data_IF_384040087173
#
_entry.id   IF_384040087173
#
_cell.length_a   1.000
_cell.length_b   1.000
_cell.length_c   1.000
_cell.angle_alpha   90.00
_cell.angle_beta   90.00
_cell.angle_gamma   90.00
#
_symmetry.space_group_name_H-M   'P 1'
#
loop_
_entity.id
_entity.type
_entity.pdbx_description
1 polymer ?
#
# COMPACT_ATOMS: atom_id res chain seq x y z
N UNK A 1 -54.12 -10.05 2.63
CA UNK A 1 -52.85 -9.90 3.24
C UNK A 1 -51.86 -10.76 3.24
N UNK A 2 -51.18 -11.55 2.13
CA UNK A 2 -49.92 -12.20 2.30
C UNK A 2 -49.12 -11.90 2.57
N UNK A 3 -48.38 -12.82 3.40
CA UNK A 3 -46.65 -12.66 4.41
C UNK A 3 -45.80 -13.39 3.88
N UNK A 4 -44.96 -13.44 2.85
CA UNK A 4 -44.17 -14.35 2.61
C UNK A 4 -42.88 -14.54 3.25
N UNK A 5 -43.12 -15.12 4.09
CA UNK A 5 -41.59 -15.18 5.20
C UNK A 5 -40.28 -15.39 4.53
N UNK A 6 -39.76 -14.22 3.50
CA UNK A 6 -38.53 -14.75 2.52
C UNK A 6 -37.19 -15.25 3.83
N UNK A 7 -37.41 -16.04 3.68
CA UNK A 7 -35.60 -17.01 4.72
C UNK A 7 -34.77 -16.87 3.93
N UNK A 8 -33.65 -15.99 3.85
CA UNK A 8 -32.49 -15.70 3.20
C UNK A 8 -31.56 -16.72 3.97
N UNK A 9 -31.24 -17.67 3.06
CA UNK A 9 -29.84 -18.18 4.21
C UNK A 9 -28.28 -17.58 3.47
N UNK A 10 -27.94 -16.98 5.33
CA UNK A 10 -26.82 -16.37 5.33
C UNK A 10 -25.73 -17.90 5.15
N UNK A 11 -25.00 -17.91 4.15
CA UNK A 11 -23.77 -18.38 3.79
C UNK A 11 -22.99 -17.76 4.50
N UNK A 12 -22.16 -17.80 5.47
CA UNK A 12 -20.78 -17.35 5.91
C UNK A 12 -19.55 -17.97 5.05
N UNK A 13 -18.90 -17.09 4.03
CA UNK A 13 -17.75 -17.58 3.46
C UNK A 13 -16.42 -17.25 4.62
N UNK A 14 -16.24 -18.44 5.09
CA UNK A 14 -14.94 -18.36 5.97
C UNK A 14 -13.55 -18.43 5.00
N UNK A 15 -12.84 -17.17 5.05
CA UNK A 15 -11.75 -16.95 4.18
C UNK A 15 -10.84 -16.94 5.49
N UNK A 16 -10.49 -18.06 5.62
CA UNK A 16 -8.85 -18.21 6.65
C UNK A 16 -7.69 -17.51 5.72
N UNK A 17 -7.33 -16.53 6.37
CA UNK A 17 -6.39 -16.00 5.87
C UNK A 17 -5.00 -16.29 6.54
N UNK A 18 -4.50 -17.51 5.65
CA UNK A 18 -3.09 -18.20 5.87
C UNK A 18 -2.09 -17.58 5.69
N UNK A 19 -1.27 -16.66 6.77
CA UNK A 19 0.11 -15.93 6.47
C UNK A 19 1.14 -16.75 6.05
N UNK A 20 1.65 -16.90 4.96
CA UNK A 20 2.83 -17.25 4.59
C UNK A 20 3.71 -16.09 4.31
N UNK A 21 4.78 -16.66 5.31
CA UNK A 21 5.86 -15.94 5.90
C UNK A 21 7.03 -16.92 4.32
N UNK A 22 7.33 -16.14 3.08
CA UNK A 22 8.54 -16.58 2.44
C UNK A 22 10.03 -15.91 3.17
N UNK A 23 10.37 -17.03 3.62
CA UNK A 23 11.97 -16.40 4.10
C UNK A 23 12.54 -16.54 2.93
N UNK A 24 13.27 -15.45 2.85
CA UNK A 24 14.28 -15.21 1.96
C UNK A 24 15.97 -15.46 2.67
N UNK A 25 16.60 -16.22 2.03
CA UNK A 25 18.00 -16.26 2.60
C UNK A 25 19.14 -15.95 2.31
N UNK A 26 19.60 -15.22 3.18
CA UNK A 26 21.42 -14.87 2.50
C UNK A 26 21.93 -15.06 4.07
N UNK A 27 23.16 -15.87 2.97
CA UNK A 27 24.43 -16.03 4.20
C UNK A 27 25.14 -15.23 4.69
N UNK A 28 25.58 -15.39 5.87
CA UNK A 28 27.00 -15.09 6.33
C UNK A 28 27.04 -14.37 7.44
N UNK A 29 27.77 -15.32 8.55
CA UNK A 29 29.07 -15.74 8.45
C UNK A 29 29.84 -15.67 10.16
N UNK A 30 29.88 -15.96 10.79
CA UNK A 30 31.15 -15.82 12.00
C UNK A 30 30.78 -17.17 13.04
N UNK A 31 31.73 -17.72 12.23
CA UNK A 31 32.12 -19.11 13.55
C UNK A 31 33.38 -18.45 14.65
N UNK A 32 32.86 -18.44 15.44
CA UNK A 32 34.39 -18.77 16.62
C UNK A 32 34.10 -19.76 17.45
N UNK A 33 34.57 -21.19 17.67
CA UNK A 33 35.08 -22.19 18.26
C UNK A 33 36.10 -21.79 19.54
N UNK A 34 35.82 -22.63 20.54
CA UNK A 34 37.14 -23.07 21.18
C UNK A 34 37.43 -21.98 22.12
N UNK A 35 37.69 -21.95 23.78
CA UNK A 35 37.98 -21.72 24.73
C UNK A 35 37.80 -22.78 25.83
N UNK A 36 38.74 -24.17 26.02
CA UNK A 36 38.97 -24.86 27.20
C UNK A 36 39.01 -23.98 28.38
N UNK A 37 38.53 -24.97 29.63
CA UNK A 37 39.12 -25.15 30.94
C UNK A 37 39.19 -24.12 31.54
N UNK A 38 38.42 -24.78 32.81
CA UNK A 38 38.67 -25.12 34.41
C UNK A 38 38.63 -23.97 35.46
N UNK A 39 37.81 -24.04 36.50
CA UNK A 39 37.99 -22.78 37.39
C UNK A 39 36.46 -23.13 38.48
N UNK A 40 36.25 -24.17 38.89
CA UNK A 40 35.46 -24.27 40.40
C UNK A 40 36.06 -23.57 41.37
N UNK A 41 35.31 -22.99 42.35
CA UNK A 41 35.69 -22.29 43.41
C UNK A 41 34.52 -21.57 44.26
N UNK A 42 34.52 -22.73 45.22
CA UNK A 42 33.45 -22.69 46.47
C UNK A 42 33.65 -21.20 47.18
N UNK A 43 33.21 -20.65 47.75
CA UNK A 43 33.80 -19.57 48.70
C UNK A 43 33.17 -20.42 50.07
N UNK A 44 34.07 -20.85 50.65
CA UNK A 44 34.59 -21.33 52.48
C UNK A 44 34.05 -19.75 53.20
N UNK A 45 33.73 -19.60 53.89
CA UNK A 45 33.55 -18.40 54.97
C UNK A 45 34.87 -18.57 56.22
N UNK A 46 35.66 -18.16 56.04
CA UNK A 46 36.45 -18.08 57.11
C UNK A 46 35.90 -18.00 58.55
N UNK A 47 36.46 -18.56 59.40
CA UNK A 47 36.31 -17.78 61.20
C UNK A 47 36.88 -16.73 61.06
N UNK A 48 36.21 -15.82 61.95
CA UNK A 48 36.97 -14.89 62.55
C UNK A 48 37.36 -15.22 63.74
N UNK A 49 38.07 -14.29 63.82
CA UNK A 49 39.49 -14.56 64.67
C UNK A 49 39.10 -14.00 66.38
N UNK A 50 39.57 -14.69 67.57
CA UNK A 50 40.10 -14.28 68.76
C UNK A 50 39.48 -13.46 69.52
N UNK A 51 38.93 -13.58 70.38
CA UNK A 51 39.25 -12.14 71.41
C UNK A 51 38.98 -13.26 72.76
N UNK A 52 40.03 -13.21 73.78
CA UNK A 52 40.19 -14.11 74.70
C UNK A 52 40.09 -12.88 75.69
N UNK A 53 39.72 -12.65 76.72
CA UNK A 53 39.68 -11.73 77.86
C UNK A 53 40.53 -11.88 79.00
N UNK A 54 41.36 -10.79 78.98
CA UNK A 54 42.59 -11.56 80.41
C UNK A 54 41.99 -11.58 81.84
N UNK A 55 42.21 -12.82 82.19
CA UNK A 55 41.95 -13.31 83.83
C UNK A 55 42.61 -12.51 84.51
N UNK A 56 42.50 -12.02 85.65
CA UNK A 56 42.88 -10.93 86.53
C UNK A 56 42.80 -12.72 87.49
N UNK A 57 44.41 -13.13 88.03
CA UNK A 57 44.62 -13.75 88.62
C UNK A 57 44.68 -13.50 89.92
N UNK A 58 43.74 -13.29 91.08
CA UNK A 58 43.94 -12.61 92.29
C UNK A 58 45.12 -13.82 92.56
N UNK A 59 45.86 -13.76 93.32
CA UNK A 59 47.05 -14.61 94.05
C UNK A 59 46.68 -14.81 95.69
N UNK A 60 46.64 -16.07 96.09
CA UNK A 60 46.90 -16.23 97.53
C UNK A 60 48.00 -15.95 98.03
N UNK A 61 48.21 -14.99 98.35
CA UNK A 61 49.76 -14.10 99.05
C UNK A 61 49.14 -13.07 100.04
N UNK A 62 48.81 -13.05 100.89
CA UNK A 62 48.36 -12.36 102.06
C UNK A 62 49.29 -11.23 101.99
N UNK A 63 49.47 -10.30 102.23
CA UNK A 63 49.75 -9.19 102.51
C UNK A 63 49.31 -7.89 101.77
N UNK A 64 48.35 -6.96 102.41
CA UNK A 64 47.61 -5.79 101.68
C UNK A 64 46.12 -5.88 101.66
N UNK A 65 45.71 -6.97 102.42
CA UNK A 65 44.19 -6.72 102.74
C UNK A 65 43.69 -6.42 103.92
N UNK A 66 43.34 -4.83 103.87
CA UNK A 66 42.81 -4.06 105.25
C UNK A 66 41.43 -4.58 105.19
N UNK A 67 41.06 -5.32 105.69
CA UNK A 67 39.94 -6.02 106.88
C UNK A 67 39.81 -4.62 107.91
N UNK A 68 38.59 -3.54 107.20
CA UNK A 68 38.73 -1.83 108.58
C UNK A 68 37.84 -2.87 109.74
N UNK A 69 38.51 -3.08 110.73
CA UNK A 69 38.41 -2.90 112.22
C UNK A 69 37.37 -2.33 112.52
N UNK A 70 36.13 -2.45 112.88
CA UNK A 70 35.60 -1.36 113.40
C UNK A 70 35.57 -1.01 115.06
N UNK A 71 35.91 -0.05 115.63
CA UNK A 71 36.05 0.46 116.57
C UNK A 71 34.58 0.78 117.28
N UNK A 72 34.28 -0.44 118.02
CA UNK A 72 32.73 0.06 119.03
C UNK A 72 33.63 0.81 120.33
N UNK A 73 33.00 2.07 120.00
CA UNK A 73 33.13 3.28 120.66
C UNK A 73 31.62 3.33 121.00
N UNK A 74 31.04 2.63 122.25
CA UNK A 74 29.87 2.75 122.64
C UNK A 74 29.65 3.81 123.41
N UNK A 75 29.28 5.36 123.13
CA UNK A 75 28.87 6.11 124.06
C UNK A 75 28.05 7.21 123.85
N UNK A 76 26.65 7.22 124.18
CA UNK A 76 25.42 8.23 124.04
C UNK A 76 24.26 7.18 123.27
N UNK A 77 23.20 7.47 124.40
CA UNK A 77 22.14 6.86 123.96
C UNK A 77 21.16 7.40 122.79
N UNK A 78 21.69 7.64 121.52
CA UNK A 78 20.97 8.35 120.05
C UNK A 78 21.08 7.63 119.02
N UNK A 79 20.22 6.36 118.58
CA UNK A 79 19.29 6.69 116.98
C UNK A 79 20.82 6.29 116.02
N UNK A 80 21.53 5.24 115.90
CA UNK A 80 21.85 4.44 114.87
C UNK A 80 21.50 5.06 114.01
N UNK A 81 22.36 5.28 112.96
CA UNK A 81 21.70 6.44 111.55
C UNK A 81 22.28 5.23 110.87
N UNK A 82 21.72 4.42 110.82
CA UNK A 82 22.32 3.01 109.85
C UNK A 82 20.97 2.94 108.80
N UNK A 83 20.18 3.21 108.81
CA UNK A 83 19.01 3.07 107.87
C UNK A 83 18.91 4.48 106.86
N UNK A 84 19.95 5.55 107.32
CA UNK A 84 20.18 6.78 106.16
C UNK A 84 20.93 6.03 104.97
N UNK A 85 21.80 5.39 105.35
CA UNK A 85 22.74 4.86 104.34
C UNK A 85 22.28 4.27 103.54
N UNK A 86 21.42 2.87 103.63
CA UNK A 86 20.45 1.79 103.24
C UNK A 86 19.25 2.51 102.27
N UNK A 87 18.74 3.62 102.81
CA UNK A 87 17.53 4.53 101.92
C UNK A 87 18.40 5.45 101.46
N UNK A 88 19.82 5.51 101.03
CA UNK A 88 20.62 6.25 100.10
C UNK A 88 20.80 5.45 99.17
N UNK A 89 21.37 4.30 99.18
CA UNK A 89 21.18 3.18 98.59
C UNK A 89 20.45 2.68 97.09
N UNK A 90 19.22 2.83 98.16
CA UNK A 90 17.60 2.20 97.58
C UNK A 90 17.69 3.36 96.32
N UNK A 91 17.99 4.69 96.56
CA UNK A 91 17.30 5.87 96.09
C UNK A 91 18.72 5.92 94.87
N UNK A 92 19.72 5.59 94.84
CA UNK A 92 20.33 5.35 93.96
C UNK A 92 20.29 4.50 92.80
N UNK A 93 19.67 3.27 93.46
CA UNK A 93 19.36 2.50 92.98
C UNK A 93 17.80 2.10 91.78
N UNK A 94 16.75 3.05 92.19
CA UNK A 94 15.81 3.70 91.76
C UNK A 94 16.05 4.41 90.88
N UNK A 95 16.99 5.76 91.07
CA UNK A 95 17.20 6.86 90.07
C UNK A 95 18.11 5.82 89.00
N UNK A 96 19.06 5.03 88.94
CA UNK A 96 19.21 4.25 87.77
C UNK A 96 18.62 3.45 87.47
N UNK A 97 17.61 3.21 87.55
CA UNK A 97 16.24 2.31 87.18
C UNK A 97 15.46 3.26 86.43
N UNK A 98 14.93 4.70 87.23
CA UNK A 98 14.19 5.44 86.12
C UNK A 98 15.10 5.71 84.80
N UNK A 99 16.62 6.10 85.08
CA UNK A 99 17.14 6.24 83.93
C UNK A 99 17.31 5.53 83.27
N UNK A 100 17.27 4.15 83.11
CA UNK A 100 16.94 2.79 82.32
C UNK A 100 16.07 2.97 81.67
N UNK A 101 14.46 2.84 82.32
CA UNK A 101 13.10 3.20 81.60
C UNK A 101 13.19 4.23 81.09
N UNK A 102 13.61 5.08 81.20
CA UNK A 102 13.55 6.70 80.09
C UNK A 102 14.42 6.25 79.30
N UNK A 103 15.69 5.70 79.39
CA UNK A 103 15.87 5.22 77.84
C UNK A 103 15.62 4.24 77.31
N UNK A 104 15.24 3.42 78.32
CA UNK A 104 14.25 1.88 77.14
C UNK A 104 13.15 2.91 76.17
N UNK A 105 12.32 3.56 76.79
CA UNK A 105 11.66 4.45 76.05
C UNK A 105 11.77 5.54 75.00
N UNK A 106 13.29 5.92 75.13
CA UNK A 106 13.39 6.93 74.24
C UNK A 106 14.10 5.73 72.32
N UNK A 107 14.53 4.46 73.31
CA UNK A 107 14.86 3.92 71.98
C UNK A 107 13.81 3.06 71.11
N UNK A 108 12.44 2.79 72.02
CA UNK A 108 11.35 1.87 71.59
C UNK A 108 10.67 2.83 70.58
N UNK A 109 10.76 4.30 70.71
CA UNK A 109 10.30 5.25 70.17
C UNK A 109 11.42 5.58 68.98
N UNK A 110 12.50 5.47 69.23
CA UNK A 110 13.66 5.94 68.01
C UNK A 110 13.55 4.43 66.95
N UNK A 111 13.29 3.08 67.25
CA UNK A 111 13.15 1.95 66.79
C UNK A 111 11.83 2.31 66.12
N UNK A 112 10.73 2.44 66.78
CA UNK A 112 9.49 2.89 65.82
C UNK A 112 9.44 3.97 64.71
N UNK A 113 10.16 4.86 64.70
CA UNK A 113 10.97 5.38 64.36
C UNK A 113 11.36 5.32 62.66
N UNK A 114 12.22 4.53 62.93
CA UNK A 114 13.27 3.39 61.99
C UNK A 114 12.48 2.52 61.55
N UNK A 115 11.70 1.62 62.20
CA UNK A 115 10.86 0.88 61.30
C UNK A 115 10.04 1.48 60.49
N UNK A 116 9.36 2.67 60.36
CA UNK A 116 8.53 2.92 59.71
C UNK A 116 9.75 3.76 58.35
N UNK A 117 10.63 4.36 58.77
CA UNK A 117 11.37 4.39 57.85
C UNK A 117 12.02 3.74 56.91
N UNK A 118 11.89 2.51 57.36
CA UNK A 118 12.76 1.28 56.52
C UNK A 118 11.24 0.82 56.08
N UNK A 119 10.42 0.49 56.61
CA UNK A 119 9.04 0.15 55.70
C UNK A 119 8.57 1.38 53.89
N UNK A 120 8.75 2.48 54.49
CA UNK A 120 8.54 3.75 53.44
C UNK A 120 9.71 3.42 52.52
N UNK A 121 10.89 3.36 53.14
CA UNK A 121 12.05 3.08 51.84
C UNK A 121 11.79 2.21 51.34
N UNK A 122 11.69 1.25 51.43
CA UNK A 122 10.99 -0.27 50.51
C UNK A 122 9.76 -0.09 50.06
N UNK A 123 8.97 0.35 50.56
CA UNK A 123 7.89 0.85 50.14
C UNK A 123 8.09 1.79 48.57
N UNK A 124 8.96 2.67 48.59
CA UNK A 124 9.24 3.92 47.71
C UNK A 124 10.34 2.95 46.78
N UNK A 125 11.22 2.20 47.08
CA UNK A 125 12.47 1.54 46.36
C UNK A 125 11.74 0.46 45.83
N UNK A 126 10.45 -0.26 46.24
CA UNK A 126 9.76 -1.19 45.10
C UNK A 126 9.88 -1.09 43.56
N UNK A 127 9.80 -1.88 43.20
CA UNK A 127 10.58 -1.42 41.51
C UNK A 127 9.26 -1.59 40.71
N UNK A 128 8.04 -1.29 41.64
CA UNK A 128 6.60 -1.41 41.23
C UNK A 128 6.25 0.07 41.87
N UNK A 129 6.78 0.72 42.23
CA UNK A 129 7.01 2.44 42.91
C UNK A 129 6.51 2.76 41.65
N UNK A 130 4.93 3.61 41.36
CA UNK A 130 4.52 3.39 40.05
C UNK A 130 5.47 4.63 39.16
N UNK A 131 5.98 4.03 38.20
CA UNK A 131 7.08 5.25 37.10
C UNK A 131 5.71 5.79 36.80
N UNK A 132 5.58 7.15 36.60
CA UNK A 132 4.62 7.99 36.09
C UNK A 132 4.74 7.43 34.91
N UNK A 133 4.39 6.83 34.06
CA UNK A 133 5.03 6.82 32.47
C UNK A 133 3.97 7.24 31.60
N UNK A 134 2.50 8.15 32.32
CA UNK A 134 1.08 8.25 31.69
C UNK A 134 1.63 9.51 30.69
N UNK A 135 3.41 10.26 30.65
CA UNK A 135 3.26 11.27 29.90
C UNK A 135 3.90 10.38 28.42
N UNK A 136 5.31 9.77 28.72
CA UNK A 136 5.37 8.90 27.58
C UNK A 136 4.08 8.09 26.73
N UNK A 137 3.08 7.43 27.59
CA UNK A 137 2.08 6.83 26.95
C UNK A 137 1.11 8.22 26.01
N UNK A 138 1.10 9.28 26.40
CA UNK A 138 0.50 10.29 25.62
C UNK A 138 1.26 10.75 24.07
N UNK A 139 2.38 11.07 25.07
CA UNK A 139 3.61 11.15 23.65
C UNK A 139 3.14 9.91 22.55
N UNK A 140 3.80 8.83 22.91
CA UNK A 140 3.41 7.60 22.06
C UNK A 140 1.91 7.42 21.11
N UNK A 141 0.96 7.79 21.83
CA UNK A 141 -0.39 8.15 21.23
C UNK A 141 -0.58 9.27 20.52
N UNK A 142 -0.07 10.50 20.71
CA UNK A 142 -0.12 11.34 19.99
C UNK A 142 0.45 11.12 18.49
N UNK A 143 2.29 10.47 18.72
CA UNK A 143 3.03 10.73 17.62
C UNK A 143 2.09 9.28 16.43
N UNK A 144 1.47 8.11 17.58
CA UNK A 144 0.51 6.66 16.35
C UNK A 144 -0.71 8.17 15.95
N UNK A 145 -0.76 8.83 16.37
CA UNK A 145 -2.08 9.57 15.81
C UNK A 145 -1.91 10.33 14.62
N UNK A 146 -0.74 11.33 14.57
CA UNK A 146 0.12 11.74 13.57
C UNK A 146 0.77 11.06 12.41
N UNK A 147 0.78 9.86 12.49
CA UNK A 147 1.56 8.79 11.84
C UNK A 147 0.29 8.10 10.87
N UNK A 148 -0.83 7.97 11.68
CA UNK A 148 -2.05 7.53 10.97
C UNK A 148 -2.93 8.74 10.13
N UNK A 149 -2.39 10.07 10.82
CA UNK A 149 -3.41 10.91 9.98
C UNK A 149 -2.53 11.17 8.85
N UNK A 150 -1.70 11.21 8.44
CA UNK A 150 -0.53 11.50 7.41
C UNK A 150 -0.69 10.50 6.75
N UNK A 151 -0.33 9.03 6.90
CA UNK A 151 -1.01 8.07 6.22
C UNK A 151 -2.40 8.25 5.67
N UNK A 152 -3.72 8.89 6.29
CA UNK A 152 -4.66 8.67 5.58
C UNK A 152 -4.47 9.87 4.62
N UNK A 153 -4.04 11.10 4.73
CA UNK A 153 -3.56 12.14 4.18
C UNK A 153 -2.72 11.53 2.68
N UNK A 154 -1.81 11.23 2.99
CA UNK A 154 -1.43 10.70 1.44
C UNK A 154 -1.57 9.73 1.08
N UNK A 155 -2.83 8.64 1.22
CA UNK A 155 -3.24 7.87 0.58
C UNK A 155 -4.67 8.72 -0.15
N UNK A 156 -5.36 9.68 0.39
CA UNK A 156 -5.92 10.59 -0.27
C UNK A 156 -4.98 11.63 -1.31
N UNK A 157 -4.08 11.76 -1.13
CA UNK A 157 -3.48 12.74 -2.14
C UNK A 157 -3.06 11.50 -3.26
N UNK A 158 -2.86 10.46 -2.89
CA UNK A 158 -2.31 9.37 -3.87
C UNK A 158 -3.59 9.02 -4.87
N UNK A 159 -4.72 8.65 -4.11
CA UNK A 159 -6.09 8.69 -5.01
C UNK A 159 -6.54 10.23 -5.72
N UNK A 160 -6.37 11.16 -5.18
CA UNK A 160 -6.89 12.30 -6.06
C UNK A 160 -5.87 12.30 -7.51
N UNK A 161 -4.08 12.11 -7.26
CA UNK A 161 -3.40 12.08 -8.23
C UNK A 161 -4.36 11.23 -9.50
N UNK A 162 -4.37 9.94 -9.04
CA UNK A 162 -4.49 8.60 -9.57
C UNK A 162 -6.10 9.29 -10.55
N UNK A 163 -7.18 9.71 -9.82
CA UNK A 163 -8.49 10.42 -9.77
C UNK A 163 -8.23 11.61 -11.12
N UNK A 164 -6.97 12.39 -11.09
CA UNK A 164 -6.94 13.22 -12.29
C UNK A 164 -6.17 12.47 -13.61
N UNK A 165 -5.27 11.75 -13.00
CA UNK A 165 -4.53 11.05 -14.12
C UNK A 165 -5.69 10.00 -15.52
N UNK A 166 -6.89 9.82 -14.63
CA UNK A 166 -7.48 8.83 -15.42
C UNK A 166 -8.36 9.80 -15.70
N UNK A 167 -9.03 11.16 -15.29
CA UNK A 167 -10.04 11.71 -16.04
C UNK A 167 -9.05 12.20 -17.12
N UNK A 168 -7.86 12.64 -16.76
CA UNK A 168 -7.29 13.19 -18.05
C UNK A 168 -7.10 12.04 -19.45
N UNK A 169 -6.36 10.75 -19.20
CA UNK A 169 -6.34 9.95 -20.03
C UNK A 169 -7.92 9.62 -20.66
N UNK A 170 -9.22 9.41 -19.82
CA UNK A 170 -10.73 9.59 -20.24
C UNK A 170 -10.95 10.68 -21.20
N UNK A 171 -10.67 11.98 -20.78
CA UNK A 171 -10.79 12.71 -21.68
C UNK A 171 -9.93 12.83 -23.26
N UNK A 172 -8.50 12.21 -23.01
CA UNK A 172 -7.98 12.41 -24.29
C UNK A 172 -8.34 10.96 -25.30
N UNK A 173 -8.70 10.04 -24.79
CA UNK A 173 -9.60 8.62 -25.62
C UNK A 173 -10.70 9.46 -26.29
N UNK A 174 -11.38 9.98 -25.27
CA UNK A 174 -12.62 10.58 -25.71
C UNK A 174 -12.15 11.49 -26.96
N UNK A 175 -11.33 12.14 -26.81
CA UNK A 175 -10.92 13.38 -27.65
C UNK A 175 -10.70 13.17 -29.55
N UNK A 176 -9.56 11.69 -28.64
CA UNK A 176 -9.24 10.57 -29.80
C UNK A 176 -10.11 9.64 -30.65
N UNK A 177 -11.12 9.47 -30.03
CA UNK A 177 -11.85 8.39 -30.51
C UNK A 177 -13.08 9.57 -31.64
N UNK A 178 -13.57 10.73 -30.88
CA UNK A 178 -14.23 11.75 -31.57
C UNK A 178 -13.46 11.81 -32.94
N UNK A 179 -12.07 12.08 -32.82
CA UNK A 179 -11.30 12.81 -34.33
C UNK A 179 -11.45 11.48 -34.95
N UNK A 180 -11.00 10.18 -34.86
CA UNK A 180 -11.13 8.86 -35.75
C UNK A 180 -12.38 8.42 -36.06
N UNK A 181 -13.49 9.30 -35.62
CA UNK A 181 -14.84 8.73 -36.39
C UNK A 181 -15.26 10.14 -37.23
N UNK A 182 -14.86 11.05 -37.07
CA UNK A 182 -14.75 12.49 -37.72
C UNK A 182 -13.81 12.27 -39.02
N UNK A 183 -12.92 11.67 -39.13
CA UNK A 183 -11.79 10.95 -39.88
C UNK A 183 -12.73 9.77 -40.53
N UNK A 184 -12.96 9.08 -40.04
CA UNK A 184 -13.91 8.29 -40.61
C UNK A 184 -15.23 8.59 -41.82
N UNK A 185 -16.09 9.63 -41.06
CA UNK A 185 -17.06 10.48 -42.07
C UNK A 185 -16.62 11.03 -43.21
N UNK A 186 -15.69 12.02 -42.73
CA UNK A 186 -14.86 12.27 -44.17
C UNK A 186 -14.30 11.58 -45.50
N UNK A 187 -13.63 10.40 -44.33
CA UNK A 187 -13.46 9.26 -45.34
C UNK A 187 -14.28 8.77 -46.52
N UNK A 188 -15.33 8.57 -46.33
CA UNK A 188 -16.53 7.56 -46.26
C UNK A 188 -17.04 8.84 -47.34
N UNK A 189 -17.56 10.11 -47.10
CA UNK A 189 -17.81 10.98 -47.68
C UNK A 189 -16.80 11.04 -49.26
N UNK A 190 -15.99 11.34 -49.21
CA UNK A 190 -15.00 11.22 -50.10
C UNK A 190 -14.82 9.88 -50.81
N UNK A 191 -14.97 9.22 -50.59
CA UNK A 191 -15.14 7.41 -51.44
C UNK A 191 -16.19 7.61 -52.04
N UNK A 192 -17.31 7.95 -51.55
CA UNK A 192 -18.69 8.66 -52.42
C UNK A 192 -18.32 9.20 -53.47
N UNK A 193 -18.18 10.62 -53.13
CA UNK A 193 -17.40 11.36 -54.18
C UNK A 193 -16.58 10.37 -55.05
N UNK A 194 -15.97 9.92 -54.54
CA UNK A 194 -14.82 9.28 -55.73
C UNK A 194 -15.87 8.42 -56.85
N UNK A 195 -16.46 7.60 -56.35
CA UNK A 195 -17.49 6.70 -56.83
C UNK A 195 -18.17 7.77 -57.47
N UNK A 196 -18.78 8.61 -57.12
CA UNK A 196 -20.05 9.45 -58.34
C UNK A 196 -18.80 10.14 -59.16
N UNK A 197 -17.79 10.50 -59.22
CA UNK A 197 -17.04 10.76 -60.56
C UNK A 197 -16.24 10.26 -61.38
N UNK A 198 -16.07 8.44 -61.04
CA UNK A 198 -15.68 7.26 -61.59
C UNK A 198 -17.14 7.22 -62.77
N UNK A 199 -18.35 7.35 -62.10
CA UNK A 199 -19.47 6.88 -63.04
C UNK A 199 -20.09 8.05 -63.45
N UNK A 200 -19.93 9.19 -63.65
CA UNK A 200 -20.19 10.70 -64.47
C UNK A 200 -18.36 10.39 -65.39
N UNK A 201 -17.82 10.11 -64.89
CA UNK A 201 -16.42 9.77 -65.87
C UNK A 201 -17.08 8.64 -67.07
N UNK A 202 -17.49 8.04 -66.80
CA UNK A 202 -17.81 6.50 -67.65
C UNK A 202 -18.98 6.97 -68.42
N UNK A 203 -20.04 7.66 -67.94
CA UNK A 203 -21.27 7.93 -68.46
C UNK A 203 -20.73 8.98 -69.84
N UNK A 204 -19.76 9.83 -69.40
CA UNK A 204 -19.37 10.92 -70.56
C UNK A 204 -18.91 10.62 -71.46
N UNK A 205 -17.72 9.49 -70.96
CA UNK A 205 -16.98 8.92 -72.27
C UNK A 205 -17.68 7.47 -73.03
N UNK A 206 -19.26 7.53 -72.34
CA UNK A 206 -19.83 6.39 -74.03
C UNK A 206 -20.79 7.55 -73.94
N UNK A 207 -21.18 9.21 -73.97
CA UNK A 207 -21.75 9.81 -74.69
C UNK A 207 -20.32 10.41 -75.62
N UNK A 208 -19.05 10.59 -75.29
CA UNK A 208 -18.48 10.93 -76.27
C UNK A 208 -18.00 10.20 -77.18
N UNK A 209 -18.36 8.84 -76.83
CA UNK A 209 -18.09 7.26 -78.30
C UNK A 209 -19.44 7.10 -79.06
N UNK A 210 -20.64 7.81 -78.21
CA UNK A 210 -22.01 7.66 -79.09
C UNK A 210 -22.06 9.25 -80.50
N UNK A 211 -21.37 10.23 -79.96
CA UNK A 211 -21.38 11.21 -80.85
C UNK A 211 -20.43 10.92 -81.80
N UNK A 212 -18.84 10.29 -81.70
CA UNK A 212 -18.06 9.80 -82.81
C UNK A 212 -18.74 8.72 -83.74
N UNK A 213 -19.65 7.79 -82.81
CA UNK A 213 -20.29 6.80 -83.90
C UNK A 213 -20.91 7.44 -84.43
N UNK A 214 -21.91 8.57 -84.45
CA UNK A 214 -23.16 9.07 -85.27
C UNK A 214 -22.44 9.81 -86.29
N UNK A 215 -21.29 10.56 -86.05
CA UNK A 215 -20.47 11.43 -86.68
C UNK A 215 -20.09 10.42 -87.89
N UNK A 216 -19.23 9.56 -87.47
CA UNK A 216 -19.02 8.53 -88.41
C UNK A 216 -19.80 7.87 -89.36
N UNK A 217 -21.28 7.36 -88.97
CA UNK A 217 -22.24 7.10 -89.55
C UNK A 217 -22.73 8.21 -90.38
N UNK A 218 -22.86 9.60 -90.10
CA UNK A 218 -23.36 10.64 -91.15
C UNK A 218 -22.00 10.71 -92.15
N UNK A 219 -20.68 10.84 -91.97
CA UNK A 219 -20.11 10.68 -93.35
C UNK A 219 -20.03 9.44 -94.05
N UNK A 220 -20.34 8.36 -93.63
CA UNK A 220 -20.42 7.11 -94.32
C UNK A 220 -21.49 7.37 -95.42
N UNK A 221 -22.79 7.98 -94.47
CA UNK A 221 -23.76 8.04 -95.56
C UNK A 221 -23.90 9.20 -96.33
N UNK A 222 -23.20 10.03 -96.31
CA UNK A 222 -22.93 10.87 -97.52
C UNK A 222 -22.07 10.50 -98.67
N UNK A 223 -21.52 10.08 -98.28
CA UNK A 223 -19.80 9.02 -99.09
C UNK A 223 -21.00 7.96 -100.10
N UNK A 224 -21.82 7.47 -99.48
CA UNK A 224 -22.85 6.72 -100.03
C UNK A 224 -23.80 6.87 -100.68
N UNK A 225 -24.39 8.24 -100.48
CA UNK A 225 -25.05 8.92 -101.57
C UNK A 225 -24.53 9.53 -102.96
N UNK A 226 -23.60 9.91 -102.56
CA UNK A 226 -22.36 10.76 -103.95
C UNK A 226 -22.16 9.26 -104.79
N UNK A 227 -21.70 8.09 -103.91
CA UNK A 227 -21.47 6.72 -104.99
C UNK A 227 -22.73 6.46 -105.53
N UNK A 228 -23.79 6.51 -104.78
CA UNK A 228 -25.70 6.23 -105.22
C UNK A 228 -25.46 7.00 -106.83
N UNK A 229 -25.15 8.39 -106.52
CA UNK A 229 -25.46 9.57 -107.83
C UNK A 229 -24.38 9.28 -109.30
N UNK A 230 -23.66 8.62 -108.51
CA UNK A 230 -22.24 8.30 -109.41
C UNK A 230 -22.66 6.90 -110.42
N UNK A 231 -22.87 6.06 -109.75
CA UNK A 231 -23.43 4.91 -110.23
C UNK A 231 -24.58 5.27 -111.22
N UNK A 232 -25.57 6.23 -110.84
CA UNK A 232 -26.77 6.14 -111.59
C UNK A 232 -25.94 7.21 -112.82
N UNK A 233 -25.08 7.93 -113.19
CA UNK A 233 -24.48 8.65 -114.05
C UNK A 233 -23.70 7.35 -114.71
N UNK A 234 -23.04 6.25 -113.97
CA UNK A 234 -22.44 5.08 -115.29
C UNK A 234 -23.60 4.22 -115.58
N UNK A 235 -24.89 3.94 -115.20
CA UNK A 235 -25.96 3.22 -115.89
C UNK A 235 -26.57 3.88 -117.46
N UNK A 236 -26.01 2.87 -118.47
CA UNK A 236 -26.64 3.17 -119.59
C UNK A 236 -28.11 2.20 -119.94
N UNK A 237 -28.92 2.92 -120.41
CA UNK A 237 -30.15 2.06 -120.46
C UNK A 237 -30.02 1.79 -122.43
N UNK A 238 -29.75 0.56 -122.23
CA UNK A 238 -29.72 -0.15 -123.62
C UNK A 238 -31.28 -0.55 -123.70
N UNK A 239 -31.54 0.05 -125.04
CA UNK A 239 -33.31 -0.37 -125.38
C UNK A 239 -33.29 -1.91 -126.67
N UNK A 240 -33.36 -3.09 -126.58
CA UNK A 240 -33.15 -3.88 -127.10
C UNK A 240 -34.14 -3.76 -128.10
N UNK A 241 -34.85 -3.43 -129.10
CA UNK A 241 -35.67 -3.69 -130.16
C UNK A 241 -35.60 -5.10 -130.65
N UNK A 242 -36.68 -6.23 -130.79
CA UNK A 242 -36.61 -7.04 -131.73
C UNK A 242 -38.35 -7.32 -132.25
N UNK A 243 -37.75 -6.34 -133.22
CA UNK A 243 -38.74 -6.47 -134.61
C UNK A 243 -38.92 -7.62 -135.80
N UNK A 244 -40.36 -8.25 -135.26
CA UNK A 244 -40.59 -9.33 -136.04
C UNK A 244 -41.26 -9.07 -137.67
N UNK A 245 -40.65 -9.77 -138.84
CA UNK A 245 -40.76 -8.82 -139.94
C UNK A 245 -41.47 -9.71 -141.02
N UNK A 246 -42.27 -9.87 -141.51
CA UNK A 246 -43.29 -10.35 -142.60
C UNK A 246 -43.23 -10.11 -143.66
N UNK A 247 -42.80 -10.29 -144.88
CA UNK A 247 -42.48 -9.30 -146.22
C UNK A 247 -42.91 -8.29 -146.31
N UNK A 248 -41.48 -8.03 -145.53
CA UNK A 248 -41.66 -6.43 -145.67
C UNK A 248 -42.28 -5.65 -145.03
N UNK A 249 -42.90 -6.05 -144.00
CA UNK A 249 -43.86 -5.58 -143.04
C UNK A 249 -43.40 -5.78 -141.91
N UNK A 250 -43.75 -5.24 -140.53
CA UNK A 250 -43.18 -5.25 -139.34
C UNK A 250 -44.73 -6.04 -138.54
N UNK A 251 -44.88 -6.89 -138.15
CA UNK A 251 -45.70 -7.60 -137.66
C UNK A 251 -46.20 -7.44 -135.91
N UNK A 252 -44.64 -7.53 -135.52
CA UNK A 252 -44.85 -7.30 -134.09
C UNK A 252 -43.31 -6.71 -133.43
N UNK A 253 -43.72 -5.91 -132.04
CA UNK A 253 -42.61 -5.33 -131.72
C UNK A 253 -42.27 -5.60 -130.56
N UNK A 254 -41.17 -6.09 -130.16
CA UNK A 254 -41.31 -6.54 -128.56
C UNK A 254 -39.98 -5.15 -128.18
N UNK A 255 -40.40 -4.77 -127.04
CA UNK A 255 -39.35 -3.86 -126.77
C UNK A 255 -38.31 -4.16 -125.24
N UNK A 256 -37.35 -4.45 -125.18
CA UNK A 256 -36.56 -5.15 -123.76
C UNK A 256 -35.58 -4.31 -123.35
N UNK A 257 -35.97 -3.49 -121.93
CA UNK A 257 -34.84 -2.23 -121.39
C UNK A 257 -34.04 -3.19 -120.69
N UNK A 258 -32.94 -2.92 -120.35
CA UNK A 258 -32.21 -3.43 -120.04
C UNK A 258 -30.80 -2.29 -118.94
N UNK A 259 -30.78 -2.21 -118.11
CA UNK A 259 -29.65 -1.35 -117.59
C UNK A 259 -28.25 -1.78 -117.51
N UNK A 260 -27.53 -1.57 -118.05
CA UNK A 260 -25.69 -2.07 -118.40
C UNK A 260 -25.24 -1.14 -117.24
N UNK A 261 -24.44 -1.26 -116.63
CA UNK A 261 -23.38 -0.61 -115.51
C UNK A 261 -22.02 -0.45 -116.94
N UNK A 262 -21.98 0.86 -116.64
CA UNK A 262 -20.61 1.06 -117.77
C UNK A 262 -19.55 0.40 -117.31
N UNK A 263 -18.80 -0.72 -117.61
CA UNK A 263 -17.55 -1.38 -117.44
C UNK A 263 -16.44 0.00 -117.29
#
# INVERSE_FOLDING_TARGET
>A
MSIVASRSSSLRYSSGSGVVSSGLSSPGGMQSSSGLGYGRSRMSVSSVGSSRSPSVYGGAGGYGTRISQSSFSTDGPGQITIGANEKHTMQNLNDRLARYLEKVRSLEAANSKLELQIKEFYEMRSPTHKKDLSGFYATITDIRNKIHARSVENAQMILRVLQSQITTSTTEVKTSQSQVTDLKRTFQSLEIELHGLLTQHVETRQEVRKVIVVEKIQEVQQVQEVVEEYNSHMQKRVRVIVEEMVDGKVVSTSVDEKVQDLN
#
